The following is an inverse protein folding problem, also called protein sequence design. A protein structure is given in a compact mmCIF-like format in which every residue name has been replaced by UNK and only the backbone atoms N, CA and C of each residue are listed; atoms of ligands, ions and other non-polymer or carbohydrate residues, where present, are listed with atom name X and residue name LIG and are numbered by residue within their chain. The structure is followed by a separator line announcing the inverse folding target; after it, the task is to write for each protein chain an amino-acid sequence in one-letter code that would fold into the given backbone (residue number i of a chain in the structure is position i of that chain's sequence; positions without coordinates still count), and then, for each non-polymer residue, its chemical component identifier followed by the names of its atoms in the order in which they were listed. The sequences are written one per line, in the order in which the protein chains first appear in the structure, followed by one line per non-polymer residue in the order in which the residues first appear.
data_IF_918083654265
#
_entry.id   IF_918083654265
#
_cell.length_a   1.000
_cell.length_b   1.000
_cell.length_c   1.000
_cell.angle_alpha   90.00
_cell.angle_beta   90.00
_cell.angle_gamma   90.00
#
_symmetry.space_group_name_H-M   'P 1'
#
loop_
_entity.id
_entity.type
_entity.pdbx_description
1 polymer ?
#
# COMPACT_ATOMS: atom_id res chain seq x y z
N UNK A 1 31.86 -1.62 -11.82
CA UNK A 1 31.49 -2.53 -12.92
C UNK A 1 30.08 -4.10 -13.07
N UNK A 2 30.31 -4.58 -11.90
CA UNK A 2 29.18 -5.84 -11.97
C UNK A 2 27.98 -5.37 -11.92
N UNK A 3 27.76 -4.54 -11.04
CA UNK A 3 26.01 -3.60 -10.70
C UNK A 3 25.45 -3.06 -11.99
N UNK A 4 26.54 -2.47 -12.34
CA UNK A 4 26.37 -1.42 -13.85
C UNK A 4 26.22 -2.48 -15.05
N UNK A 5 26.19 -4.31 -15.20
CA UNK A 5 26.28 -4.94 -15.87
C UNK A 5 24.79 -5.25 -15.76
N UNK A 6 24.91 -6.00 -14.78
CA UNK A 6 23.51 -6.68 -13.53
C UNK A 6 22.45 -5.82 -14.04
N UNK A 7 22.50 -4.52 -13.78
CA UNK A 7 21.28 -3.59 -14.69
C UNK A 7 21.33 -3.00 -15.72
N UNK A 8 22.37 -3.30 -16.71
CA UNK A 8 22.05 -3.13 -18.08
C UNK A 8 21.23 -4.81 -19.02
N UNK A 9 21.78 -5.72 -18.05
CA UNK A 9 21.06 -7.01 -18.58
C UNK A 9 19.48 -7.02 -18.16
N UNK A 10 18.92 -6.53 -17.02
CA UNK A 10 17.96 -6.65 -16.07
C UNK A 10 16.87 -5.51 -16.81
N UNK A 11 17.87 -4.19 -17.27
CA UNK A 11 16.61 -3.16 -18.23
C UNK A 11 16.53 -3.89 -19.92
N UNK A 12 17.28 -4.30 -20.48
CA UNK A 12 17.69 -5.27 -21.70
C UNK A 12 16.02 -6.24 -21.89
N UNK A 13 16.09 -6.69 -20.60
CA UNK A 13 15.15 -7.94 -20.03
C UNK A 13 13.90 -6.76 -19.95
N UNK A 14 13.63 -5.79 -20.03
CA UNK A 14 12.30 -5.04 -19.49
C UNK A 14 12.00 -5.30 -17.68
N UNK A 15 13.08 -5.68 -17.31
CA UNK A 15 12.32 -6.13 -15.59
C UNK A 15 12.02 -4.79 -14.69
N UNK A 16 12.49 -3.40 -15.46
CA UNK A 16 12.02 -1.92 -14.77
C UNK A 16 11.13 -1.28 -15.26
N UNK A 17 10.48 -2.00 -16.67
CA UNK A 17 9.34 -1.03 -17.47
C UNK A 17 8.18 -0.88 -16.46
N UNK A 18 7.29 -0.09 -16.74
CA UNK A 18 6.45 0.56 -15.71
C UNK A 18 5.20 -0.28 -16.13
N UNK A 19 4.75 -1.10 -17.11
CA UNK A 19 3.79 -1.69 -17.86
C UNK A 19 3.59 -2.69 -16.62
N UNK A 20 5.08 -3.61 -16.19
CA UNK A 20 5.43 -4.45 -15.11
C UNK A 20 4.82 -4.15 -13.74
N UNK A 21 4.81 -2.78 -13.55
CA UNK A 21 4.38 -2.23 -11.64
C UNK A 21 3.15 -2.89 -11.43
N UNK A 22 3.26 -3.24 -10.36
CA UNK A 22 2.02 -3.40 -9.63
C UNK A 22 1.42 -2.24 -8.80
N UNK A 23 -0.07 -1.84 -8.90
CA UNK A 23 -0.21 -0.83 -8.34
C UNK A 23 -0.60 -1.12 -6.86
N UNK A 24 -0.20 -0.20 -5.63
CA UNK A 24 0.15 -0.40 -4.65
C UNK A 24 -1.76 -0.51 -3.89
N UNK A 25 -1.84 -1.43 -2.85
CA UNK A 25 -3.44 -1.22 -2.79
C UNK A 25 -3.97 -0.06 -2.12
N UNK A 26 -4.93 0.45 -2.09
CA UNK A 26 -5.60 1.53 -1.54
C UNK A 26 -6.03 1.32 0.32
N UNK A 27 -5.88 -0.02 0.50
CA UNK A 27 -6.43 -0.42 1.66
C UNK A 27 -6.36 -1.36 2.32
N UNK A 28 -4.67 -1.79 1.97
CA UNK A 28 -4.31 -2.40 2.42
C UNK A 28 -4.37 -3.11 4.22
N UNK A 29 -4.67 -4.27 4.30
CA UNK A 29 -5.13 -4.78 5.46
C UNK A 29 -4.04 -5.55 6.72
N UNK A 30 -3.45 -6.34 5.60
CA UNK A 30 -2.40 -7.33 5.79
C UNK A 30 -0.85 -6.76 5.14
N UNK A 31 0.37 -6.23 5.63
CA UNK A 31 1.53 -5.68 5.20
C UNK A 31 2.70 -6.95 5.32
N UNK A 32 3.05 -7.49 4.51
CA UNK A 32 4.39 -8.07 4.85
C UNK A 32 5.84 -7.18 5.01
N UNK A 33 6.40 -7.72 5.66
CA UNK A 33 7.60 -7.12 6.05
C UNK A 33 9.09 -8.09 6.42
N UNK A 34 9.65 -7.93 4.89
CA UNK A 34 11.06 -9.04 5.07
C UNK A 34 12.33 -7.64 5.08
N UNK A 35 12.45 -8.26 6.49
CA UNK A 35 13.71 -7.05 7.30
C UNK A 35 14.36 -7.40 8.28
N UNK A 36 15.52 -6.94 8.80
CA UNK A 36 15.94 -7.36 10.02
C UNK A 36 15.11 -7.41 11.63
N UNK A 37 14.88 -8.36 12.22
CA UNK A 37 14.07 -8.52 13.26
C UNK A 37 14.51 -7.45 14.41
N UNK A 38 15.51 -6.75 14.49
CA UNK A 38 16.13 -6.22 15.26
C UNK A 38 16.79 -5.26 14.86
N UNK A 39 16.07 -3.95 14.74
CA UNK A 39 16.65 -2.21 14.18
C UNK A 39 15.75 -1.12 14.10
N UNK A 40 16.19 -0.25 13.82
CA UNK A 40 15.16 0.79 13.64
C UNK A 40 14.23 0.86 12.16
N UNK A 41 14.22 -0.08 11.32
CA UNK A 41 13.84 -0.09 10.43
C UNK A 41 12.74 -0.53 10.61
N UNK A 42 12.41 -2.22 10.88
CA UNK A 42 11.01 -2.65 11.51
C UNK A 42 10.23 -1.72 12.75
N UNK A 43 11.01 -1.03 13.66
CA UNK A 43 10.18 0.10 14.74
C UNK A 43 9.93 1.34 14.00
N UNK A 44 10.38 1.89 13.13
CA UNK A 44 9.27 2.56 12.30
C UNK A 44 9.02 2.23 11.47
N UNK A 45 8.52 1.12 10.43
CA UNK A 45 7.50 0.47 9.97
C UNK A 45 6.04 0.25 11.00
N UNK A 46 6.45 -0.06 12.01
CA UNK A 46 5.32 -0.50 13.59
C UNK A 46 4.63 0.32 13.38
N UNK A 47 5.80 1.90 14.15
CA UNK A 47 5.14 2.78 14.68
C UNK A 47 4.41 3.89 13.52
N UNK A 48 4.59 3.52 12.73
CA UNK A 48 4.10 4.44 11.47
C UNK A 48 2.68 3.89 10.78
N UNK A 49 3.00 2.31 10.67
CA UNK A 49 1.63 1.97 10.46
C UNK A 49 0.55 2.07 11.35
N UNK A 50 0.98 1.92 12.78
CA UNK A 50 -0.01 1.68 13.87
C UNK A 50 -0.39 3.15 14.28
N UNK A 51 0.73 4.20 13.63
CA UNK A 51 -0.26 5.78 13.61
C UNK A 51 -0.68 6.10 13.11
N UNK A 52 -1.22 5.55 11.69
CA UNK A 52 -1.72 5.66 10.52
C UNK A 52 -3.17 4.90 10.35
N UNK A 53 -3.11 3.54 10.75
CA UNK A 53 -4.11 2.69 11.14
C UNK A 53 -3.82 1.60 12.28
N UNK A 54 -4.24 1.96 13.13
CA UNK A 54 -4.23 0.74 14.52
C UNK A 54 -4.82 -0.63 14.48
N UNK A 55 -5.28 -1.12 12.91
CA UNK A 55 -5.92 -1.86 12.80
C UNK A 55 -5.16 -2.91 11.44
N UNK A 56 -4.16 -2.22 11.19
CA UNK A 56 -3.17 -2.64 10.40
C UNK A 56 -2.65 -4.43 10.70
N UNK A 57 -2.49 -5.22 9.80
CA UNK A 57 -1.60 -6.29 10.17
C UNK A 57 -0.45 -6.32 9.91
N UNK A 58 0.35 -6.58 10.94
CA UNK A 58 1.63 -6.51 10.18
C UNK A 58 2.06 -7.93 10.16
N UNK A 59 2.98 -8.67 9.34
CA UNK A 59 3.20 -9.98 8.96
C UNK A 59 4.88 -9.95 9.26
N UNK A 60 6.19 -10.24 9.57
CA UNK A 60 7.00 -9.77 9.91
C UNK A 60 7.89 -11.31 9.48
N UNK A 61 8.55 -11.03 8.09
CA UNK A 61 9.78 -12.82 7.94
C UNK A 61 10.64 -12.11 8.41
N UNK A 62 11.36 -12.48 9.74
CA UNK A 62 13.00 -11.93 10.12
C UNK A 62 14.03 -12.71 8.91
N UNK A 63 14.28 -11.66 8.34
CA UNK A 63 15.36 -12.02 6.85
C UNK A 63 17.23 -11.37 7.65
N UNK A 64 17.72 -11.83 7.25
CA UNK A 64 19.03 -11.67 7.30
C UNK A 64 19.28 -10.79 6.11
N UNK A 65 19.72 -9.15 6.11
CA UNK A 65 19.61 -8.32 5.35
C UNK A 65 20.92 -8.09 4.94
N UNK A 66 21.95 -8.60 5.58
CA UNK A 66 23.31 -8.28 5.69
C UNK A 66 24.26 -9.41 5.57
N UNK A 67 25.42 -9.51 5.27
CA UNK A 67 26.27 -10.78 5.02
C UNK A 67 26.13 -12.15 4.38
N UNK A 68 26.75 -13.17 4.76
CA UNK A 68 26.24 -14.77 3.90
C UNK A 68 24.73 -14.91 4.59
N UNK A 69 24.51 -15.74 3.23
CA UNK A 69 23.37 -15.82 3.19
C UNK A 69 21.78 -14.84 3.03
N UNK A 70 22.33 -13.59 3.05
CA UNK A 70 21.50 -12.59 3.13
C UNK A 70 20.09 -12.52 1.96
N UNK A 71 21.10 -13.04 0.39
CA UNK A 71 20.49 -12.79 -1.23
C UNK A 71 19.31 -14.10 -0.39
N UNK A 72 19.49 -15.32 0.01
CA UNK A 72 18.68 -16.68 0.20
C UNK A 72 17.57 -16.62 1.06
N UNK A 73 18.25 -15.98 2.27
CA UNK A 73 17.09 -15.12 3.40
C UNK A 73 16.09 -14.41 2.63
N UNK A 74 16.16 -13.21 2.16
CA UNK A 74 15.47 -12.42 1.31
C UNK A 74 14.56 -12.95 0.51
N UNK A 75 15.10 -13.46 -0.52
CA UNK A 75 14.17 -14.09 -1.31
C UNK A 75 12.94 -15.64 -0.91
N UNK A 76 13.65 -16.03 0.44
CA UNK A 76 13.06 -17.07 1.12
C UNK A 76 11.74 -16.53 1.83
N UNK A 77 12.03 -14.81 2.00
CA UNK A 77 11.24 -13.76 2.81
C UNK A 77 10.39 -13.81 2.27
N UNK A 78 10.36 -13.39 0.79
CA UNK A 78 9.19 -12.52 -0.25
C UNK A 78 8.34 -14.23 -0.73
N UNK A 79 9.09 -14.92 -1.17
CA UNK A 79 8.08 -16.09 -1.36
C UNK A 79 7.26 -16.09 0.28
N UNK A 80 7.68 -16.90 1.20
CA UNK A 80 6.91 -17.13 2.45
C UNK A 80 5.68 -16.04 2.60
N UNK A 81 5.96 -14.61 2.37
CA UNK A 81 4.87 -13.73 2.36
C UNK A 81 3.72 -13.84 1.41
N UNK A 82 4.39 -13.97 0.10
CA UNK A 82 3.37 -14.44 -1.09
C UNK A 82 2.87 -15.38 -0.70
N UNK A 83 2.99 -16.55 -0.11
CA UNK A 83 2.16 -17.57 -0.09
C UNK A 83 1.17 -17.83 0.98
N UNK A 84 1.25 -16.47 2.30
CA UNK A 84 0.72 -15.89 3.37
C UNK A 84 -0.77 -14.54 2.76
N UNK A 85 -0.17 -14.58 0.97
CA UNK A 85 -1.68 -13.96 0.47
C UNK A 85 -1.58 -12.67 1.15
N UNK A 86 -0.06 -12.24 1.81
CA UNK A 86 -0.48 -10.20 2.46
C UNK A 86 -0.71 -9.55 1.42
N UNK A 87 -1.75 -8.31 1.55
CA UNK A 87 -2.00 -6.81 0.86
C UNK A 87 -0.98 -6.23 -0.26
N UNK A 88 0.52 -5.83 0.63
CA UNK A 88 1.33 -5.42 -0.09
C UNK A 88 2.67 -5.93 0.89
N UNK A 89 4.11 -5.71 0.18
CA UNK A 89 5.49 -6.25 0.71
C UNK A 89 5.82 -4.74 0.84
N UNK A 90 6.67 -4.90 1.99
CA UNK A 90 8.04 -3.94 2.37
C UNK A 90 9.21 -4.98 2.64
N UNK A 91 10.20 -4.34 1.37
CA UNK A 91 11.59 -5.76 1.42
C UNK A 91 12.65 -4.38 1.78
N UNK A 92 13.11 -4.35 3.29
CA UNK A 92 13.73 -3.00 3.45
C UNK A 92 15.09 -3.18 4.35
N UNK A 93 15.84 -2.58 4.55
CA UNK A 93 16.62 -2.42 5.74
C UNK A 93 16.66 -1.01 6.77
N UNK A 94 17.58 -1.43 7.70
CA UNK A 94 18.19 0.15 8.39
C UNK A 94 18.96 0.71 7.91
N UNK A 95 19.53 2.14 8.26
CA UNK A 95 20.93 2.92 7.86
C UNK A 95 21.59 1.85 8.06
N UNK A 96 22.75 1.68 7.49
CA UNK A 96 24.34 0.79 7.33
C UNK A 96 25.17 1.21 6.66
N UNK A 97 26.27 0.37 6.24
CA UNK A 97 27.14 0.80 5.15
C UNK A 97 26.94 0.54 3.52
N UNK A 98 27.44 0.88 2.86
CA UNK A 98 27.08 0.71 1.08
C UNK A 98 27.06 -0.68 1.00
N UNK A 99 28.22 -1.72 1.25
CA UNK A 99 28.21 -2.97 1.33
C UNK A 99 27.44 -3.78 2.14
N UNK A 100 26.71 -3.28 3.20
CA UNK A 100 25.84 -4.01 3.22
C UNK A 100 24.42 -3.98 1.92
N UNK A 101 24.18 -2.91 1.16
CA UNK A 101 23.56 -2.82 0.56
C UNK A 101 23.74 -4.17 -1.01
N UNK A 102 24.31 -5.00 -0.66
CA UNK A 102 25.20 -5.69 -1.96
C UNK A 102 24.31 -6.73 -2.42
N UNK A 103 23.59 -7.18 -0.83
CA UNK A 103 22.77 -8.44 -1.29
C UNK A 103 21.28 -8.13 -2.28
N UNK A 104 20.97 -6.61 -1.97
CA UNK A 104 20.13 -6.06 -2.97
C UNK A 104 20.45 -5.93 -4.36
N UNK A 105 21.64 -6.05 -4.62
CA UNK A 105 21.72 -5.73 -5.96
C UNK A 105 21.93 -6.98 -6.61
N UNK A 106 21.67 -8.23 -5.94
CA UNK A 106 21.53 -9.39 -7.06
C UNK A 106 20.55 -10.38 -7.56
N UNK A 107 20.76 -10.33 -8.57
CA UNK A 107 20.12 -10.80 -9.69
C UNK A 107 18.60 -11.58 -8.45
N UNK A 108 18.96 -12.59 -7.99
CA UNK A 108 18.14 -13.51 -7.64
C UNK A 108 17.22 -13.09 -6.39
N UNK A 109 17.53 -11.59 -5.73
CA UNK A 109 16.59 -11.21 -5.50
C UNK A 109 15.75 -9.97 -6.61
N UNK A 110 16.40 -9.60 -7.66
CA UNK A 110 15.31 -9.09 -8.60
C UNK A 110 14.42 -9.92 -8.70
N UNK A 111 15.08 -11.03 -9.48
CA UNK A 111 14.15 -11.88 -10.12
C UNK A 111 13.02 -12.44 -8.77
N UNK A 112 13.56 -12.66 -7.53
CA UNK A 112 12.17 -12.95 -6.79
C UNK A 112 11.49 -11.53 -6.11
N UNK A 113 11.86 -9.95 -7.13
CA UNK A 113 10.50 -9.11 -6.53
C UNK A 113 9.98 -9.04 -7.62
N UNK A 114 10.45 -9.33 -9.31
CA UNK A 114 9.85 -9.31 -10.08
C UNK A 114 8.69 -10.37 -10.52
N UNK A 115 8.75 -11.53 -10.04
CA UNK A 115 8.24 -12.59 -9.88
C UNK A 115 6.71 -12.76 -9.09
N UNK A 116 7.01 -11.87 -8.09
CA UNK A 116 6.13 -11.63 -6.43
C UNK A 116 4.51 -11.09 -7.39
N UNK A 117 3.55 -12.34 -6.83
CA UNK A 117 1.97 -11.41 -7.00
C UNK A 117 1.97 -10.52 -6.31
N UNK A 118 2.48 -10.24 -5.04
CA UNK A 118 2.25 -9.25 -4.40
C UNK A 118 2.80 -7.44 -4.87
N UNK A 119 2.42 -6.61 -4.95
CA UNK A 119 3.12 -5.30 -4.93
C UNK A 119 4.37 -5.59 -3.37
N UNK A 120 5.33 -5.26 -4.36
CA UNK A 120 6.70 -4.96 -3.38
C UNK A 120 7.02 -3.27 -3.08
N UNK A 121 6.48 -3.06 -2.12
CA UNK A 121 7.68 -1.57 -2.19
C UNK A 121 9.05 -2.17 -1.39
N UNK A 122 9.99 -1.42 -2.15
CA UNK A 122 11.22 -1.39 -1.85
C UNK A 122 11.81 0.13 -0.78
N UNK A 123 12.63 -0.53 0.39
CA UNK A 123 13.11 0.48 1.21
C UNK A 123 14.72 0.19 1.40
N UNK A 124 15.12 0.54 0.65
CA UNK A 124 16.94 -0.23 0.43
C UNK A 124 17.28 1.45 1.40
N UNK A 125 17.60 1.48 -0.32
CA UNK A 125 18.30 2.59 -0.52
C UNK A 125 17.97 3.94 -0.41
N UNK A 126 19.04 4.94 0.63
CA UNK A 126 18.90 6.25 1.26
C UNK A 126 19.00 7.16 0.17
N UNK A 127 18.27 8.02 -0.46
CA UNK A 127 18.72 9.67 -1.19
C UNK A 127 19.26 8.71 -2.55
N UNK A 128 20.58 8.78 -3.20
CA UNK A 128 21.57 8.61 -3.59
C UNK A 128 21.30 7.09 -4.12
N UNK A 129 21.63 6.63 -3.05
CA UNK A 129 22.04 4.89 -3.44
C UNK A 129 20.88 4.19 -3.60
N UNK A 130 20.60 4.36 -4.83
CA UNK A 130 19.98 3.10 -5.58
C UNK A 130 20.27 1.60 -6.52
N UNK A 131 19.18 0.43 -5.18
CA UNK A 131 20.02 -0.82 -5.32
C UNK A 131 19.06 -1.52 -6.86
N UNK A 132 19.30 -2.72 -7.06
CA UNK A 132 18.61 -3.36 -8.30
C UNK A 132 16.99 -3.28 -7.93
N UNK A 133 17.50 -3.99 -6.46
CA UNK A 133 15.71 -4.06 -6.09
C UNK A 133 14.29 -2.80 -6.02
N UNK A 134 15.55 -1.57 -6.27
CA UNK A 134 14.40 -0.49 -6.12
C UNK A 134 14.19 0.16 -7.52
N UNK A 135 14.81 -0.63 -8.21
CA UNK A 135 14.62 -0.19 -10.14
C UNK A 135 13.37 -1.38 -10.45
N UNK A 136 13.44 -2.77 -9.80
CA UNK A 136 12.52 -3.82 -10.09
C UNK A 136 11.19 -3.78 -9.26
N UNK A 137 11.21 -3.34 -8.06
CA UNK A 137 10.05 -3.33 -6.97
C UNK A 137 8.90 -2.38 -7.87
N UNK A 138 7.85 -2.47 -7.07
CA UNK A 138 6.70 -1.79 -7.92
C UNK A 138 6.88 -0.57 -7.80
N UNK A 139 7.61 0.03 -6.51
CA UNK A 139 7.50 1.14 -5.32
C UNK A 139 8.78 1.51 -4.65
N UNK A 140 9.53 2.49 -5.09
CA UNK A 140 10.53 2.82 -4.43
C UNK A 140 10.18 3.92 -3.14
N UNK A 141 10.68 3.38 -1.61
CA UNK A 141 10.75 4.32 -1.36
C UNK A 141 12.04 4.62 -0.26
N UNK A 142 12.25 6.02 0.21
CA UNK A 142 13.60 6.46 0.29
C UNK A 142 13.90 6.02 1.86
N UNK A 143 13.17 5.55 2.59
CA UNK A 143 13.31 4.80 3.99
C UNK A 143 12.16 3.83 4.58
N UNK A 144 12.32 3.47 5.14
CA UNK A 144 11.12 2.31 5.74
C UNK A 144 10.40 2.85 6.53
N UNK A 145 10.59 4.14 7.32
CA UNK A 145 8.98 4.84 7.70
C UNK A 145 8.47 4.89 6.07
N UNK A 146 8.89 5.76 5.15
CA UNK A 146 8.31 6.28 4.18
C UNK A 146 7.36 5.37 3.22
N UNK A 147 8.13 3.85 3.78
CA UNK A 147 7.33 2.52 2.83
C UNK A 147 6.39 2.47 3.59
N UNK A 148 6.05 2.44 5.05
CA UNK A 148 5.28 2.12 5.50
C UNK A 148 3.89 3.21 5.49
N UNK A 149 4.32 4.72 5.28
CA UNK A 149 3.38 4.97 4.82
C UNK A 149 2.71 5.50 3.57
N UNK A 150 3.27 4.92 2.90
CA UNK A 150 2.65 4.39 1.33
C UNK A 150 2.23 3.28 1.22
N UNK A 151 2.51 2.23 2.22
CA UNK A 151 1.65 0.82 2.32
C UNK A 151 0.06 1.11 3.06
N UNK A 152 0.27 2.36 4.47
CA UNK A 152 -0.68 1.85 4.88
C UNK A 152 -1.73 3.14 4.94
N UNK A 153 -3.14 3.08 4.62
CA UNK A 153 -3.61 4.51 4.87
C UNK A 153 -3.77 5.14 5.63
N UNK A 154 -4.60 6.18 5.53
CA UNK A 154 -4.64 7.01 6.81
C UNK A 154 -6.05 6.53 7.34
N UNK A 155 -5.96 5.88 8.14
CA UNK A 155 -7.29 5.51 9.24
C UNK A 155 -8.88 6.38 9.54
N UNK A 156 -8.06 7.87 9.82
CA UNK A 156 -8.76 8.78 10.58
C UNK A 156 -9.57 9.30 9.15
N UNK A 157 -8.75 9.75 7.88
CA UNK A 157 -9.14 10.18 6.63
C UNK A 157 -10.74 9.47 6.27
N UNK A 158 -10.13 8.28 6.18
CA UNK A 158 -11.19 6.86 5.47
C UNK A 158 -12.35 7.07 6.72
N UNK A 159 -11.91 7.25 7.91
CA UNK A 159 -13.38 6.99 8.54
C UNK A 159 -14.26 8.73 8.75
N UNK A 160 -13.60 10.05 8.56
CA UNK A 160 -14.20 10.86 8.04
C UNK A 160 -15.13 11.33 7.09
N UNK A 161 -14.16 10.53 5.82
CA UNK A 161 -14.81 10.26 4.67
C UNK A 161 -16.50 9.53 4.53
N UNK A 162 -16.41 8.57 5.19
CA UNK A 162 -17.72 7.72 6.11
C UNK A 162 -18.64 8.44 6.28
N UNK A 163 -18.15 9.33 7.76
CA UNK A 163 -19.16 10.19 8.36
C UNK A 163 -19.76 11.03 7.19
N UNK A 164 -18.50 11.87 6.38
CA UNK A 164 -19.16 12.90 5.53
C UNK A 164 -20.26 12.47 4.51
N UNK A 165 -20.00 11.10 3.96
CA UNK A 165 -21.47 10.32 3.25
C UNK A 165 -22.38 10.19 3.82
N UNK A 166 -22.41 9.40 5.29
CA UNK A 166 -23.62 9.52 5.96
C UNK A 166 -24.61 10.76 6.31
N UNK A 167 -23.84 11.92 5.86
CA UNK A 167 -24.18 13.12 6.66
C UNK A 167 -25.02 13.06 5.32
N UNK A 168 -24.09 13.78 3.69
CA UNK A 168 -24.72 14.27 2.25
C UNK A 168 -25.99 12.92 2.76
N UNK A 169 -25.98 11.35 2.55
CA UNK A 169 -27.27 10.59 2.50
C UNK A 169 -27.97 10.69 3.08
N UNK A 170 -28.03 11.30 4.38
CA UNK A 170 -29.08 11.75 5.58
C UNK A 170 -29.97 12.92 4.89
N UNK A 171 -29.14 13.91 4.93
CA UNK A 171 -29.69 15.07 4.05
C UNK A 171 -30.42 15.23 2.42
N UNK A 172 -29.67 14.34 1.58
CA UNK A 172 -30.73 13.96 0.06
C UNK A 172 -32.02 13.05 0.37
N UNK A 173 -31.81 12.41 1.50
CA UNK A 173 -33.18 11.53 1.91
C UNK A 173 -34.26 12.59 2.42
N UNK A 174 -33.54 13.14 3.69
CA UNK A 174 -34.78 14.37 4.49
C UNK A 174 -35.15 15.19 2.91
N UNK A 175 -34.67 16.01 2.07
CA UNK A 175 -34.62 16.32 1.10
C UNK A 175 -35.91 15.94 0.24
N UNK A 176 -35.62 14.65 -0.08
CA UNK A 176 -36.84 14.19 -1.03
C UNK A 176 -38.18 14.19 -0.33
N UNK A 177 -38.20 13.12 1.15
CA UNK A 177 -38.86 13.24 1.92
C UNK A 177 -40.12 14.59 1.83
N UNK A 178 -39.11 15.79 2.53
CA UNK A 178 -39.58 16.90 2.04
C UNK A 178 -40.39 17.09 1.05
N UNK A 179 -40.05 16.97 0.06
CA UNK A 179 -40.55 17.62 -1.46
C UNK A 179 -41.51 16.51 -1.99
N UNK A 180 -41.52 15.16 -1.33
CA UNK A 180 -42.53 14.37 -1.49
C UNK A 180 -43.66 14.45 -0.68
N UNK A 181 -43.52 15.29 0.19
CA UNK A 181 -44.85 15.55 1.87
C UNK A 181 -45.53 17.06 0.75
N UNK A 182 -44.81 17.73 0.26
CA UNK A 182 -45.26 19.23 -0.52
C UNK A 182 -45.69 18.49 -1.28
N UNK A 183 -45.49 17.99 -2.16
CA UNK A 183 -46.24 17.09 -3.46
C UNK A 183 -47.53 16.37 -2.80
N UNK A 184 -47.29 15.85 -1.83
CA UNK A 184 -48.70 15.14 -1.89
C UNK A 184 -50.03 16.00 -1.34
N UNK A 185 -49.23 17.04 -0.36
CA UNK A 185 -50.33 18.06 0.19
C UNK A 185 -50.59 19.16 -0.89
N UNK A 186 -49.90 19.35 -1.54
CA UNK A 186 -50.33 20.12 -3.11
C UNK A 186 -51.77 19.39 -4.17
N UNK A 187 -51.60 18.28 -3.99
CA UNK A 187 -52.53 17.31 -4.49
C UNK A 187 -53.52 17.03 -4.20
N UNK A 188 -53.09 16.94 -2.53
CA UNK A 188 -54.83 17.21 -1.64
C UNK A 188 -55.42 18.08 -1.67
N UNK A 189 -54.76 19.80 -1.32
CA UNK A 189 -55.62 20.90 -1.78
C UNK A 189 -55.99 21.11 -3.12
N UNK A 190 -55.77 20.24 -4.29
CA UNK A 190 -56.05 20.10 -5.92
C UNK A 190 -57.23 19.24 -5.82
N UNK A 191 -57.42 18.28 -5.05
CA UNK A 191 -58.72 17.28 -5.02
C UNK A 191 -59.92 18.08 -4.13
N UNK A 192 -59.29 18.83 -2.80
CA UNK A 192 -60.40 19.38 -2.10
C UNK A 192 -61.24 20.47 -3.10
N UNK A 193 -60.44 21.60 -3.68
CA UNK A 193 -60.91 22.64 -4.75
C UNK A 193 -61.65 22.00 -5.72
N UNK A 194 -61.66 21.00 -6.37
CA UNK A 194 -62.19 20.34 -7.36
C UNK A 194 -63.12 19.69 -7.25
N UNK A 195 -63.41 19.31 -5.71
CA UNK A 195 -64.73 18.51 -5.25
C UNK A 195 -66.06 19.27 -5.57
N UNK A 196 -66.66 18.28 -6.30
CA UNK A 196 -68.32 18.34 -6.67
C UNK A 196 -69.28 19.08 -5.77
N UNK A 197 -69.34 18.83 -4.84
CA UNK A 197 -69.56 19.04 -3.63
C UNK A 197 -69.92 20.59 -3.07
N UNK A 198 -68.48 21.66 -3.66
CA UNK A 198 -68.39 22.75 -3.05
C UNK A 198 -68.78 23.29 -4.06
N UNK A 199 -69.60 23.24 -4.78
CA UNK A 199 -70.19 24.32 -6.56
C UNK A 199 -71.38 24.21 -5.62
#
# INVERSE_FOLDING_TARGET
ERFEALKKELEEMGMFAAEYKQPIPRYARTIGVVTAPTGAAIRDIINVAKRRNPFVQILLYPALVQGDGAVSSIVKGIHMLEEKQVDVMIVGRGGGSIEDLWAFNEEAVARAIFDCRVPVISAVGHGTDTTIADYVADLRAPTPSAAAELAVYEYSEVKEQILNCESLLRRAINQKLLNERMHLEHSRLKLQTLHPRQK
#
